data_IF_507542782927
#
_entry.id   IF_507542782927
#
_cell.length_a   1.000
_cell.length_b   1.000
_cell.length_c   1.000
_cell.angle_alpha   90.00
_cell.angle_beta   90.00
_cell.angle_gamma   90.00
#
_symmetry.space_group_name_H-M   'P 1'
#
loop_
_entity.id
_entity.type
_entity.pdbx_description
1 polymer ?
#
# COMPACT_ATOMS: atom_id res chain seq x y z
N UNK A 1 -14.25 -12.79 6.19
CA UNK A 1 -14.33 -12.02 6.87
C UNK A 1 -13.75 -10.77 6.51
N UNK A 2 -14.62 -9.34 6.79
CA UNK A 2 -14.44 -7.91 6.39
C UNK A 2 -13.91 -7.06 7.12
N UNK A 3 -13.11 -6.24 7.63
CA UNK A 3 -12.64 -5.58 8.43
C UNK A 3 -12.79 -4.23 7.70
N UNK A 4 -12.32 -3.19 8.88
CA UNK A 4 -12.72 -1.98 8.63
C UNK A 4 -11.60 -0.71 8.75
N UNK A 5 -11.86 0.45 9.18
CA UNK A 5 -10.81 1.52 9.24
C UNK A 5 -9.95 1.23 10.70
N UNK A 6 -9.20 1.17 11.22
CA UNK A 6 -8.72 1.56 12.01
C UNK A 6 -8.73 -0.18 12.92
N UNK A 7 -8.71 -0.78 12.32
CA UNK A 7 -8.76 -2.58 12.80
C UNK A 7 -6.80 -2.86 12.62
N UNK A 8 -6.91 -3.61 13.63
CA UNK A 8 -5.65 -3.93 14.21
C UNK A 8 -5.32 -5.62 14.39
N UNK A 9 -4.23 -5.60 13.59
CA UNK A 9 -3.97 -7.53 13.78
C UNK A 9 -2.31 -7.50 13.82
N UNK A 10 -2.27 -8.77 14.71
CA UNK A 10 -1.24 -9.21 15.04
C UNK A 10 0.06 -9.17 13.73
N UNK A 11 1.06 -9.46 13.68
CA UNK A 11 1.71 -10.15 12.63
C UNK A 11 2.87 -10.92 13.28
N UNK A 12 3.10 -12.23 12.40
CA UNK A 12 3.97 -13.02 12.92
C UNK A 12 5.42 -12.66 11.90
N UNK A 13 6.44 -12.69 12.99
CA UNK A 13 7.80 -12.85 12.68
C UNK A 13 8.15 -13.47 11.28
N UNK A 14 7.38 -14.71 11.10
CA UNK A 14 7.74 -14.97 9.54
C UNK A 14 6.52 -15.40 8.69
N UNK A 15 5.59 -13.80 8.76
CA UNK A 15 4.59 -13.71 7.73
C UNK A 15 4.70 -13.35 6.46
N UNK A 16 4.69 -13.43 5.21
CA UNK A 16 4.40 -13.23 4.33
C UNK A 16 3.13 -12.72 3.90
N UNK A 17 2.66 -11.71 3.88
CA UNK A 17 1.42 -10.84 3.75
C UNK A 17 1.22 -10.07 2.31
N UNK A 18 0.25 -10.72 1.52
CA UNK A 18 -0.32 -9.73 0.39
C UNK A 18 -1.16 -9.09 0.71
N UNK A 19 -1.24 -7.79 -0.13
CA UNK A 19 -2.35 -6.88 -0.07
C UNK A 19 -2.54 -6.71 -1.48
N UNK A 20 -3.69 -7.56 -1.83
CA UNK A 20 -4.40 -7.16 -3.38
C UNK A 20 -5.51 -6.21 -3.77
N UNK A 21 -5.40 -5.58 -4.58
CA UNK A 21 -6.46 -4.54 -4.64
C UNK A 21 -7.34 -5.32 -5.93
N UNK A 22 -9.06 -5.08 -5.77
CA UNK A 22 -9.88 -5.12 -6.87
C UNK A 22 -10.94 -4.21 -6.16
N UNK A 23 -11.90 -3.86 -7.74
CA UNK A 23 -12.95 -3.30 -7.50
C UNK A 23 -13.41 -4.43 -8.87
N UNK A 24 -14.74 -3.88 -8.62
CA UNK A 24 -16.08 -4.46 -9.30
C UNK A 24 -16.46 -3.86 -10.64
N UNK A 25 -15.52 -3.14 -11.21
CA UNK A 25 -15.53 -2.02 -12.38
C UNK A 25 -14.68 -1.21 -12.20
N UNK A 26 -14.23 -0.26 -13.49
CA UNK A 26 -13.74 0.58 -13.74
C UNK A 26 -13.70 0.97 -15.05
N UNK A 27 -13.88 2.50 -15.31
CA UNK A 27 -13.90 2.97 -16.30
C UNK A 27 -12.62 2.90 -17.49
N UNK A 28 -12.69 3.27 -18.54
CA UNK A 28 -11.88 2.76 -19.73
C UNK A 28 -10.66 3.55 -19.43
N UNK A 29 -9.44 3.18 -19.41
CA UNK A 29 -8.46 3.83 -19.41
C UNK A 29 -7.68 4.19 -18.03
N UNK A 30 -8.17 3.83 -16.63
CA UNK A 30 -8.17 3.34 -14.81
C UNK A 30 -6.96 2.76 -15.05
N UNK A 31 -5.96 3.29 -14.61
CA UNK A 31 -5.14 2.11 -14.40
C UNK A 31 -4.75 2.08 -12.28
N UNK A 32 -4.59 1.20 -11.62
CA UNK A 32 -4.01 1.53 -10.33
C UNK A 32 -3.08 0.70 -10.03
N UNK A 33 -2.14 0.95 -9.27
CA UNK A 33 -1.03 0.89 -9.47
C UNK A 33 -0.82 0.48 -7.52
N UNK A 34 0.41 -0.38 -7.03
CA UNK A 34 0.51 -0.36 -5.91
C UNK A 34 1.69 0.24 -5.58
N UNK A 35 2.04 1.04 -4.53
CA UNK A 35 3.52 2.13 -4.28
C UNK A 35 3.59 1.31 -2.52
N UNK A 36 5.01 0.96 -2.29
CA UNK A 36 5.34 0.70 -0.85
C UNK A 36 6.19 1.41 -0.21
N UNK A 37 6.34 2.31 1.04
CA UNK A 37 6.89 2.95 1.42
C UNK A 37 7.41 2.42 2.65
N UNK A 38 9.27 2.23 2.66
CA UNK A 38 9.71 1.98 3.94
C UNK A 38 9.71 3.02 4.58
N UNK A 39 9.61 3.79 5.43
CA UNK A 39 10.09 4.52 6.39
C UNK A 39 10.83 4.03 8.16
N UNK A 40 11.24 4.68 8.51
CA UNK A 40 12.56 4.74 9.61
C UNK A 40 11.70 5.57 10.68
N UNK A 41 12.40 5.36 12.13
CA UNK A 41 12.04 5.84 13.10
C UNK A 41 11.65 7.36 12.81
N UNK A 42 12.31 8.57 12.36
CA UNK A 42 12.04 9.66 11.67
C UNK A 42 10.94 9.80 10.99
N UNK A 43 9.72 8.95 10.45
CA UNK A 43 8.77 9.35 10.01
C UNK A 43 9.13 9.31 8.16
N UNK A 44 10.74 9.06 8.03
CA UNK A 44 10.72 9.74 6.54
C UNK A 44 11.79 8.22 5.83
N UNK A 45 11.43 8.26 4.53
CA UNK A 45 12.50 7.61 3.43
C UNK A 45 14.07 7.87 3.78
N UNK A 46 14.81 6.87 3.71
CA UNK A 46 16.24 7.63 3.74
C UNK A 46 16.54 7.59 1.91
N UNK A 47 16.06 6.83 1.09
CA UNK A 47 16.05 7.42 -0.60
C UNK A 47 14.96 6.47 -1.35
N UNK A 48 15.30 6.98 -2.94
CA UNK A 48 14.21 6.05 -3.83
C UNK A 48 14.47 4.64 -3.65
N UNK A 49 14.99 3.65 -2.87
CA UNK A 49 15.68 2.43 -2.67
C UNK A 49 14.28 2.32 -1.57
N UNK A 50 13.57 3.48 -0.99
CA UNK A 50 12.47 2.79 -0.10
C UNK A 50 10.96 3.23 -0.63
N UNK A 51 10.70 3.28 -1.94
CA UNK A 51 9.53 3.16 -2.25
C UNK A 51 9.99 2.19 -3.43
N UNK A 52 9.37 1.19 -3.05
CA UNK A 52 8.80 -0.35 -3.96
C UNK A 52 7.78 0.54 -5.08
N UNK A 53 7.59 0.42 -6.23
CA UNK A 53 6.76 0.31 -7.59
C UNK A 53 6.88 0.30 -8.71
N UNK A 54 5.79 0.42 -9.37
CA UNK A 54 6.47 -0.73 -11.04
C UNK A 54 7.83 -0.18 -11.68
N UNK A 55 8.53 1.49 -11.15
CA UNK A 55 9.97 1.66 -11.19
C UNK A 55 10.58 0.96 -10.69
N UNK A 56 10.44 0.21 -9.38
CA UNK A 56 11.66 -0.37 -8.93
C UNK A 56 10.48 -1.26 -8.16
N UNK A 57 10.44 -2.50 -8.79
CA UNK A 57 9.58 -3.73 -8.31
C UNK A 57 10.20 -4.18 -7.21
N UNK A 58 11.28 -4.46 -6.69
CA UNK A 58 11.59 -5.37 -5.33
C UNK A 58 12.29 -4.90 -4.45
N UNK A 59 12.64 -4.30 -2.91
CA UNK A 59 13.51 -4.23 -2.65
C UNK A 59 14.70 -4.96 -2.22
N UNK A 60 15.71 -4.46 -2.23
CA UNK A 60 16.79 -5.54 -2.25
C UNK A 60 17.09 -6.77 -1.20
N UNK A 61 16.75 -6.25 0.18
CA UNK A 61 16.63 -7.49 1.28
C UNK A 61 15.37 -8.40 0.71
N UNK A 62 14.53 -8.14 -0.11
CA UNK A 62 13.49 -9.33 -0.11
C UNK A 62 12.14 -9.40 0.39
N UNK A 63 12.36 -7.89 1.41
CA UNK A 63 11.41 -7.48 2.11
C UNK A 63 9.87 -7.33 1.58
N UNK A 64 10.27 -6.23 0.29
CA UNK A 64 9.15 -5.64 -0.22
C UNK A 64 8.97 -6.22 -1.89
N UNK A 65 7.64 -5.93 -2.47
CA UNK A 65 8.00 -5.90 -3.59
C UNK A 65 6.31 -5.70 -4.25
N UNK A 66 5.99 -5.13 -5.47
CA UNK A 66 4.78 -4.87 -6.38
C UNK A 66 4.23 -6.06 -7.03
N UNK A 67 3.34 -6.37 -7.36
CA UNK A 67 2.78 -7.19 -8.48
C UNK A 67 1.95 -5.89 -9.05
N UNK A 68 1.60 -6.02 -10.32
CA UNK A 68 1.03 -5.21 -11.51
C UNK A 68 0.36 -6.38 -12.58
N UNK A 69 -0.61 -5.53 -13.59
CA UNK A 69 -1.43 -6.08 -14.87
C UNK A 69 -2.65 -6.88 -14.08
N UNK A 70 -2.44 -8.00 -14.36
CA UNK A 70 -3.84 -8.86 -13.78
C UNK A 70 -3.93 -9.11 -12.03
N UNK A 71 -2.46 -8.92 -11.77
CA UNK A 71 -2.54 -8.94 -10.12
C UNK A 71 -2.29 -7.28 -9.84
N UNK A 72 -2.88 -6.31 -9.10
CA UNK A 72 -2.63 -5.60 -8.31
C UNK A 72 -2.56 -5.84 -6.85
N UNK A 73 -1.51 -5.21 -7.05
CA UNK A 73 -0.63 -5.56 -5.13
C UNK A 73 0.61 -5.59 -4.63
N UNK A 74 0.82 -5.68 -3.39
CA UNK A 74 2.47 -5.43 -2.73
C UNK A 74 2.59 -6.57 -1.96
N UNK A 75 3.54 -6.67 -1.53
CA UNK A 75 4.26 -8.51 -0.87
C UNK A 75 4.92 -7.97 0.21
N UNK A 76 5.02 -8.46 1.54
CA UNK A 76 5.89 -7.85 2.32
C UNK A 76 6.22 -9.12 3.25
N UNK A 77 7.35 -9.72 2.62
CA UNK A 77 7.73 -10.89 3.58
C UNK A 77 8.50 -10.23 4.69
N UNK A 78 7.62 -10.42 5.98
CA UNK A 78 8.29 -9.81 7.45
C UNK A 78 9.70 -10.26 7.87
N UNK A 79 10.09 -11.79 7.30
CA UNK A 79 11.50 -11.95 8.35
C UNK A 79 12.67 -11.44 7.44
N UNK A 80 12.15 -10.68 6.21
CA UNK A 80 12.94 -9.81 5.39
C UNK A 80 13.72 -8.60 6.06
N UNK A 81 12.46 -7.73 6.70
CA UNK A 81 12.37 -6.37 6.83
C UNK A 81 13.72 -6.19 7.97
N UNK A 82 14.22 -4.89 7.35
CA UNK A 82 15.45 -4.32 8.73
C UNK A 82 15.10 -4.06 9.73
N UNK A 83 16.00 -4.31 10.54
CA UNK A 83 15.63 -4.22 12.28
C UNK A 83 15.37 -2.34 12.27
N UNK A 84 15.83 -1.71 11.35
CA UNK A 84 16.05 -0.20 11.50
C UNK A 84 14.70 0.45 11.01
N UNK A 85 13.88 -0.54 9.78
CA UNK A 85 12.61 -0.61 9.54
C UNK A 85 11.41 -0.53 10.23
N UNK A 86 11.42 1.32 10.62
CA UNK A 86 9.59 1.42 11.59
C UNK A 86 8.85 1.35 10.94
N UNK A 87 7.89 1.46 9.80
CA UNK A 87 7.14 1.44 9.42
C UNK A 87 6.75 1.09 7.94
N UNK A 88 5.94 0.82 7.17
CA UNK A 88 5.62 0.06 6.09
C UNK A 88 4.61 0.83 5.66
N UNK A 89 4.28 1.37 4.29
CA UNK A 89 3.09 1.91 4.02
C UNK A 89 2.84 1.38 2.77
N UNK A 90 1.49 0.70 3.13
CA UNK A 90 0.61 -0.20 1.67
C UNK A 90 -0.04 1.18 1.40
N UNK A 91 0.23 1.66 -0.38
CA UNK A 91 -0.73 2.47 -1.07
C UNK A 91 -1.22 2.13 -2.30
N UNK A 92 -2.34 1.87 -2.93
CA UNK A 92 -2.77 2.50 -4.13
C UNK A 92 -3.19 3.01 -4.80
N UNK A 93 -2.77 4.10 -5.84
CA UNK A 93 -3.40 5.03 -6.51
C UNK A 93 -4.03 4.81 -8.40
N UNK A 94 -4.03 5.61 -8.28
CA UNK A 94 -5.02 6.31 -9.94
C UNK A 94 -3.58 6.64 -10.76
N UNK A 95 -3.04 6.33 -11.73
CA UNK A 95 -2.43 6.54 -12.20
C UNK A 95 -2.84 8.15 -13.13
N UNK A 96 -1.53 9.18 -12.94
CA UNK A 96 -2.19 10.69 -12.90
C UNK A 96 -1.65 10.42 -14.51
N UNK A 97 -2.82 10.10 -15.22
CA UNK A 97 -2.15 11.03 -16.88
C UNK A 97 -1.94 12.47 -17.25
N UNK A 98 -2.64 13.29 -15.96
CA UNK A 98 -2.83 14.71 -16.40
C UNK A 98 -4.11 15.08 -16.21
N UNK A 99 -5.16 14.00 -16.61
CA UNK A 99 -6.69 14.28 -17.02
C UNK A 99 -7.49 14.09 -15.69
N UNK A 100 -7.16 14.06 -14.93
CA UNK A 100 -7.56 14.08 -13.42
C UNK A 100 -8.53 12.90 -13.37
N UNK A 101 -8.27 11.94 -13.58
CA UNK A 101 -8.54 10.31 -13.14
C UNK A 101 -8.15 10.17 -11.69
N UNK A 102 -9.54 9.69 -10.99
CA UNK A 102 -9.58 9.04 -9.78
C UNK A 102 -10.24 8.21 -9.32
N UNK A 103 -10.28 7.58 -8.15
CA UNK A 103 -11.25 6.38 -7.22
C UNK A 103 -12.86 6.71 -7.84
N UNK A 104 -13.53 7.94 -8.28
CA UNK A 104 -14.57 7.94 -8.31
C UNK A 104 -15.23 7.28 -9.59
N UNK A 105 -14.28 6.72 -10.70
CA UNK A 105 -14.07 6.01 -11.62
C UNK A 105 -14.27 4.62 -11.78
N UNK A 106 -14.06 4.27 -10.51
CA UNK A 106 -14.04 2.90 -9.70
C UNK A 106 -15.42 2.30 -9.04
N UNK A 107 -15.77 0.53 -9.27
CA UNK A 107 -16.85 0.68 -8.42
C UNK A 107 -16.01 -0.20 -7.21
N UNK A 108 -16.93 0.02 -5.77
CA UNK A 108 -16.54 -1.09 -4.71
C UNK A 108 -15.24 -1.51 -4.74
N UNK A 109 -13.83 -0.45 -4.87
CA UNK A 109 -12.45 -0.59 -4.79
C UNK A 109 -12.57 -1.20 -2.93
N UNK A 110 -11.14 -1.92 -2.95
CA UNK A 110 -11.04 -2.85 -1.53
C UNK A 110 -9.94 -3.61 -1.85
N UNK A 111 -9.42 -3.83 -0.82
CA UNK A 111 -7.86 -4.73 -0.73
C UNK A 111 -8.82 -6.12 0.08
N UNK A 112 -7.65 -6.98 -0.44
CA UNK A 112 -7.64 -8.71 0.01
C UNK A 112 -6.62 -8.77 1.05
N UNK A 113 -6.65 -8.55 1.92
CA UNK A 113 -5.49 -9.34 2.54
C UNK A 113 -5.17 -10.77 2.52
N UNK A 114 -4.31 -11.22 2.11
CA UNK A 114 -3.57 -13.09 2.10
C UNK A 114 -2.63 -12.94 2.94
N UNK A 115 -2.78 -14.26 3.56
CA UNK A 115 -1.32 -14.98 3.84
C UNK A 115 -0.76 -15.79 2.97
N UNK A 116 0.69 -15.46 2.71
CA UNK A 116 1.08 -16.37 1.12
C UNK A 116 -0.26 -16.06 0.16
N UNK A 117 -0.57 -16.97 -0.64
CA UNK A 117 -1.62 -17.28 -1.72
C UNK A 117 -3.50 -17.36 -1.21
N UNK A 118 -3.37 -17.61 0.06
CA UNK A 118 -4.25 -17.60 0.50
C UNK A 118 -5.30 -16.10 1.30
N UNK A 119 -6.49 -16.07 0.72
CA UNK A 119 -7.31 -14.78 0.70
C UNK A 119 -7.76 -15.08 2.24
N UNK A 120 -8.01 -14.12 3.62
CA UNK A 120 -8.39 -14.41 4.18
C UNK A 120 -9.03 -13.30 5.32
N UNK A 121 -9.13 -12.12 4.18
CA UNK A 121 -9.75 -10.60 4.82
C UNK A 121 -10.15 -9.64 4.07
N UNK A 122 -11.08 -9.36 3.74
CA UNK A 122 -11.65 -8.47 2.38
C UNK A 122 -11.71 -7.06 3.40
N UNK A 123 -11.05 -5.80 3.06
CA UNK A 123 -10.89 -4.31 3.38
C UNK A 123 -11.99 -3.49 2.39
N UNK A 124 -13.22 -3.26 2.75
CA UNK A 124 -13.44 -2.57 1.61
C UNK A 124 -12.80 -1.04 1.72
N UNK A 125 -12.85 -0.35 0.45
CA UNK A 125 -12.38 1.50 0.49
C UNK A 125 -13.81 2.43 0.56
N UNK A 126 -14.20 2.05 1.22
CA UNK A 126 -15.66 2.86 1.01
C UNK A 126 -15.78 4.31 0.65
N UNK A 127 -14.91 4.81 1.32
CA UNK A 127 -15.14 6.15 1.26
C UNK A 127 -14.43 7.30 0.08
N UNK A 128 -13.74 6.31 -0.69
CA UNK A 128 -13.13 7.22 -1.70
C UNK A 128 -13.74 7.70 -2.81
N UNK A 129 -13.82 8.80 -3.38
CA UNK A 129 -14.36 9.69 -4.16
C UNK A 129 -12.94 10.43 -5.10
N UNK A 130 -12.95 11.72 -5.19
CA UNK A 130 -12.19 12.12 -5.99
C UNK A 130 -10.43 11.95 -5.34
N UNK A 131 -10.02 11.18 -4.53
CA UNK A 131 -9.16 10.70 -3.79
C UNK A 131 -8.31 9.91 -4.86
N UNK A 132 -7.14 10.39 -5.33
CA UNK A 132 -6.04 9.62 -6.43
C UNK A 132 -5.54 8.60 -5.87
N UNK A 133 -5.10 8.66 -4.75
CA UNK A 133 -4.30 7.64 -3.71
C UNK A 133 -5.05 7.29 -2.73
N UNK A 134 -4.80 5.95 -2.06
CA UNK A 134 -5.44 5.91 -0.66
C UNK A 134 -3.76 5.09 0.02
N UNK A 135 -4.27 5.68 1.26
CA UNK A 135 -2.97 4.50 2.12
C UNK A 135 -4.08 3.12 2.77
N UNK A 136 -3.80 2.55 2.22
CA UNK A 136 -4.74 0.80 2.60
C UNK A 136 -4.57 0.38 3.96
N UNK A 137 -3.20 0.26 3.92
CA UNK A 137 -2.78 -0.30 5.37
C UNK A 137 -1.35 0.42 5.46
N UNK A 138 -0.85 0.02 7.29
CA UNK A 138 0.36 0.86 7.55
C UNK A 138 0.64 -0.79 8.69
N UNK A 139 2.05 -1.14 8.32
CA UNK A 139 2.74 -2.18 9.44
C UNK A 139 3.54 -1.03 10.28
N UNK A 140 3.84 -1.53 11.76
CA UNK A 140 4.42 -1.03 12.77
C UNK A 140 4.73 -1.61 13.22
N UNK A 141 5.87 -1.06 13.88
CA UNK A 141 6.76 -1.82 15.15
C UNK A 141 5.67 -1.30 16.99
N UNK A 142 5.46 -2.81 17.16
CA UNK A 142 5.30 -2.20 18.71
C UNK A 142 5.57 -3.67 19.68
N UNK A 143 6.06 -3.06 20.63
CA UNK A 143 6.98 -3.95 21.32
C UNK A 143 7.69 -4.88 21.04
N UNK A 144 8.64 -4.80 20.02
CA UNK A 144 8.88 -5.39 19.42
C UNK A 144 8.83 -6.71 18.13
N UNK A 145 7.46 -6.04 18.19
CA UNK A 145 6.94 -7.23 16.72
C UNK A 145 6.53 -5.89 16.04
N UNK A 146 6.02 -6.57 15.04
CA UNK A 146 5.09 -6.13 14.16
C UNK A 146 3.65 -6.07 13.96
N UNK A 147 2.86 -5.02 13.76
CA UNK A 147 1.34 -5.37 13.97
C UNK A 147 0.80 -4.24 12.93
N UNK A 148 -0.44 -4.61 12.11
CA UNK A 148 -1.00 -4.17 11.10
C UNK A 148 -2.37 -3.06 11.31
N UNK A 149 -2.27 -1.78 10.62
CA UNK A 149 -3.65 -1.40 10.97
C UNK A 149 -3.69 -1.20 9.63
N UNK A 150 -5.37 -1.24 9.59
CA UNK A 150 -5.97 -1.08 8.00
C UNK A 150 -6.47 0.74 8.27
N UNK A 151 -5.74 1.79 7.30
CA UNK A 151 -6.04 3.05 7.63
C UNK A 151 -6.86 3.54 6.54
N UNK A 152 -7.20 3.33 5.61
CA UNK A 152 -8.23 3.24 3.81
C UNK A 152 -8.30 5.38 4.20
N UNK A 153 -7.17 5.75 4.22
CA UNK A 153 -7.38 7.47 4.15
C UNK A 153 -6.89 7.34 3.11
N UNK A 154 -7.84 8.50 1.87
CA UNK A 154 -7.51 8.84 0.64
C UNK A 154 -7.00 10.44 0.65
N UNK A 155 -6.06 10.61 -0.49
CA UNK A 155 -5.52 11.98 -0.74
C UNK A 155 -5.81 12.30 -2.06
N UNK A 156 -6.70 13.64 -2.34
CA UNK A 156 -7.21 14.20 -3.57
C UNK A 156 -5.47 14.88 -3.82
N UNK A 157 -4.57 15.19 -3.63
CA UNK A 157 -3.53 15.48 -3.92
C UNK A 157 -3.14 14.57 -4.78
N UNK A 158 -3.00 13.48 -4.52
CA UNK A 158 -2.26 11.98 -4.99
C UNK A 158 -1.19 12.02 -4.52
N UNK A 159 -0.33 10.98 -5.51
CA UNK A 159 0.56 10.48 -4.52
C UNK A 159 2.54 11.04 -4.73
N UNK A 160 2.07 12.23 -5.23
CA UNK A 160 3.43 13.46 -5.36
C UNK A 160 3.37 13.86 -3.85
N UNK A 161 2.07 14.08 -3.29
CA UNK A 161 1.99 14.86 -2.05
C UNK A 161 2.24 13.52 -0.96
N UNK A 162 1.99 12.40 -1.45
CA UNK A 162 2.26 11.45 -0.19
C UNK A 162 3.59 11.47 -0.41
N UNK A 163 4.34 10.91 -1.24
CA UNK A 163 5.81 11.46 -1.61
C UNK A 163 6.56 12.62 -0.77
N UNK A 164 6.10 13.58 -0.72
CA UNK A 164 6.45 15.05 0.21
C UNK A 164 6.75 14.61 1.83
N UNK A 165 5.29 14.09 2.03
CA UNK A 165 5.18 13.44 3.42
C UNK A 165 6.22 13.03 4.17
N UNK A 166 6.20 11.83 3.36
CA UNK A 166 7.58 11.05 3.46
C UNK A 166 9.01 11.28 3.47
N UNK A 167 9.65 12.51 2.83
CA UNK A 167 10.75 12.43 2.28
C UNK A 167 11.47 12.44 1.16
N UNK A 168 10.46 11.66 0.12
CA UNK A 168 11.51 11.63 -1.25
C UNK A 168 10.85 12.61 -2.13
N UNK A 169 11.88 13.03 -2.98
CA UNK A 169 11.49 14.02 -3.98
C UNK A 169 11.23 13.41 -5.31
N UNK A 170 9.92 14.35 -5.43
CA UNK A 170 9.57 14.00 -6.91
C UNK A 170 9.87 15.11 -7.51
N UNK A 171 10.28 14.97 -8.88
CA UNK A 171 10.68 15.89 -10.17
C UNK A 171 9.57 15.61 -11.14
#
# INVERSE_FOLDING_TARGET
PALVRGERLSVGADDVLTFLYEDAGRAAGIEVDAYVFRLYENGRVRGDEDLVFFGNRAAEDGSLRVEEGTRIGAVIDVACLAADAARIIVCFSVYDDGTGRDFSETRSPAVTLCEGDAPQYRFPLDALHREKTVVAAELYRYRGAWKLRLVGAGYEAGLARLCEEYGLNVE
#
